data_IF_257541903650
#
_entry.id   IF_257541903650
#
_cell.length_a   1.000
_cell.length_b   1.000
_cell.length_c   1.000
_cell.angle_alpha   90.00
_cell.angle_beta   90.00
_cell.angle_gamma   90.00
#
_symmetry.space_group_name_H-M   'P 1'
#
loop_
_entity.id
_entity.type
_entity.pdbx_description
1 polymer ?
#
# COMPACT_ATOMS: atom_id res chain seq x y z
N UNK A 1 -1.93 -1.45 -6.03
CA UNK A 1 -3.06 -1.23 -4.49
C UNK A 1 -3.07 0.30 -4.65
N UNK A 2 -4.59 0.88 -3.48
CA UNK A 2 -4.84 2.16 -3.77
C UNK A 2 -5.53 2.34 -2.83
N UNK A 3 -5.67 2.35 -1.33
CA UNK A 3 -6.74 2.36 -0.39
C UNK A 3 -7.17 4.09 0.48
N UNK A 4 -8.48 4.39 -0.13
CA UNK A 4 -9.04 5.43 0.22
C UNK A 4 -10.05 5.75 1.58
N UNK A 5 -10.45 7.14 1.65
CA UNK A 5 -11.15 7.03 3.50
C UNK A 5 -11.81 8.22 3.60
N UNK A 6 -13.36 7.52 4.07
CA UNK A 6 -14.22 9.12 4.44
C UNK A 6 -14.63 9.10 6.19
N UNK A 7 -14.86 10.08 6.92
CA UNK A 7 -15.30 10.28 8.00
C UNK A 7 -16.97 10.22 7.85
N UNK A 8 -17.07 9.41 8.90
CA UNK A 8 -19.08 9.13 9.24
C UNK A 8 -19.43 9.45 11.12
N UNK A 9 -20.08 9.65 11.14
CA UNK A 9 -20.52 9.88 12.82
C UNK A 9 -20.66 8.44 13.58
N UNK A 10 -20.40 8.70 15.13
CA UNK A 10 -20.22 7.05 15.48
C UNK A 10 -20.81 6.55 16.11
N UNK A 11 -20.66 5.23 15.88
CA UNK A 11 -20.76 4.58 16.64
C UNK A 11 -20.36 2.99 17.07
N UNK A 12 -20.36 2.60 17.75
CA UNK A 12 -19.45 1.03 18.48
C UNK A 12 -20.08 -0.43 18.51
N UNK A 13 -19.37 -1.22 19.20
CA UNK A 13 -17.63 -1.46 18.54
C UNK A 13 -17.76 -3.42 17.97
N UNK A 14 -16.80 -3.56 17.22
CA UNK A 14 -15.75 -5.19 17.60
C UNK A 14 -16.33 -6.53 17.58
N UNK A 15 -15.37 -7.32 16.48
CA UNK A 15 -15.13 -9.20 16.80
C UNK A 15 -14.12 -9.23 15.68
N UNK A 16 -13.15 -9.52 16.52
CA UNK A 16 -11.53 -9.96 15.70
C UNK A 16 -11.27 -11.44 15.67
N UNK A 17 -10.47 -11.79 14.33
CA UNK A 17 -9.91 -13.12 14.15
C UNK A 17 -8.21 -13.30 14.65
N UNK A 18 -7.85 -14.12 14.21
CA UNK A 18 -6.27 -14.71 14.67
C UNK A 18 -5.04 -14.31 14.00
N UNK A 19 -4.14 -14.49 13.73
CA UNK A 19 -3.16 -14.48 13.36
C UNK A 19 -2.92 -15.93 12.50
N UNK A 20 -2.23 -15.17 11.12
CA UNK A 20 -2.14 -16.17 10.29
C UNK A 20 -0.76 -15.50 9.45
N UNK A 21 -0.38 -16.99 9.81
CA UNK A 21 1.33 -16.96 9.22
C UNK A 21 1.49 -17.20 7.11
N UNK A 22 2.25 -16.47 6.85
CA UNK A 22 2.61 -16.99 5.63
C UNK A 22 1.91 -16.72 4.48
N UNK A 23 1.87 -15.40 3.76
CA UNK A 23 1.09 -15.53 2.67
C UNK A 23 2.29 -14.44 1.49
N UNK A 24 2.60 -15.10 0.75
CA UNK A 24 3.81 -14.90 -0.42
C UNK A 24 3.05 -13.28 -1.46
N UNK A 25 4.15 -13.08 -1.71
CA UNK A 25 4.31 -12.09 -2.88
C UNK A 25 2.86 -11.89 -4.02
N UNK A 26 1.28 -11.41 -3.62
CA UNK A 26 0.97 -11.20 -4.57
C UNK A 26 0.17 -10.04 -4.45
N UNK A 27 0.34 -9.27 -5.19
CA UNK A 27 -0.15 -7.58 -4.89
C UNK A 27 -1.48 -6.77 -5.16
N UNK A 28 -2.29 -7.49 -4.23
CA UNK A 28 -3.94 -7.36 -3.84
C UNK A 28 -3.89 -5.79 -3.08
N UNK A 29 -5.43 -5.55 -3.54
CA UNK A 29 -5.39 -3.75 -2.87
C UNK A 29 -6.39 -3.48 -2.29
N UNK A 30 -6.27 -2.89 -1.29
CA UNK A 30 -7.55 -2.50 -0.60
C UNK A 30 -7.92 -1.15 -0.90
N UNK A 31 -9.15 -0.61 -0.38
CA UNK A 31 -9.88 0.47 -0.99
C UNK A 31 -11.31 0.46 -0.11
N UNK A 32 -11.87 1.31 0.38
CA UNK A 32 -12.82 1.14 1.19
C UNK A 32 -14.13 2.04 1.11
N UNK A 33 -15.34 1.34 0.63
CA UNK A 33 -16.89 1.48 0.38
C UNK A 33 -17.88 1.05 1.74
N UNK A 34 -19.02 1.45 1.66
CA UNK A 34 -20.40 0.98 2.49
C UNK A 34 -21.39 0.47 2.32
N UNK A 35 -21.77 -0.39 3.38
CA UNK A 35 -22.95 -1.60 3.51
C UNK A 35 -24.17 -1.24 3.60
N UNK A 36 -25.51 -1.82 3.47
CA UNK A 36 -26.96 -1.18 3.96
C UNK A 36 -27.65 -2.07 4.96
N UNK A 37 -28.54 -1.68 5.99
CA UNK A 37 -28.52 -2.11 7.65
C UNK A 37 -29.36 -3.22 7.42
N UNK A 38 -29.41 -4.30 8.12
CA UNK A 38 -30.17 -4.79 8.80
C UNK A 38 -30.27 -5.05 10.33
N UNK A 39 -31.18 -5.48 11.15
CA UNK A 39 -31.39 -5.20 12.57
C UNK A 39 -31.18 -6.50 13.85
N UNK A 40 -31.19 -6.61 15.18
CA UNK A 40 -30.98 -7.36 15.38
C UNK A 40 -30.13 -8.38 16.39
N UNK A 41 -29.96 -8.10 18.07
CA UNK A 41 -30.52 -7.65 18.76
C UNK A 41 -29.32 -8.05 20.23
N UNK A 42 -29.51 -7.40 21.16
CA UNK A 42 -29.40 -7.53 22.86
C UNK A 42 -27.64 -7.51 23.39
N UNK A 43 -27.65 -6.94 23.92
CA UNK A 43 -26.73 -7.17 25.49
C UNK A 43 -25.18 -7.12 25.65
N UNK A 44 -24.76 -6.55 26.82
CA UNK A 44 -23.83 -5.70 27.28
C UNK A 44 -22.37 -6.11 28.05
N UNK A 45 -21.62 -5.34 27.88
CA UNK A 45 -20.70 -5.16 28.99
C UNK A 45 -19.05 -6.17 29.02
N UNK A 46 -17.95 -5.36 28.99
CA UNK A 46 -16.99 -5.67 30.18
C UNK A 46 -15.88 -4.72 29.71
N UNK A 47 -14.86 -4.17 30.19
CA UNK A 47 -14.31 -2.97 30.04
C UNK A 47 -13.00 -3.06 28.88
N UNK A 48 -13.04 -2.34 28.40
CA UNK A 48 -11.58 -1.84 27.62
C UNK A 48 -11.25 -0.66 27.85
N UNK A 49 -9.95 -0.30 27.79
CA UNK A 49 -8.85 0.36 28.11
C UNK A 49 -9.01 1.24 26.79
N UNK A 50 -9.31 2.94 26.80
CA UNK A 50 -9.06 3.80 25.99
C UNK A 50 -7.64 3.51 24.88
N UNK A 51 -7.94 2.88 24.19
CA UNK A 51 -7.26 2.70 22.61
C UNK A 51 -7.99 3.56 21.89
N UNK A 52 -7.05 4.73 20.67
CA UNK A 52 -7.38 5.47 20.26
C UNK A 52 -8.24 4.70 19.15
N UNK A 53 -9.64 5.04 19.02
CA UNK A 53 -10.91 4.82 18.52
C UNK A 53 -10.44 4.01 17.07
N UNK A 54 -10.08 3.13 16.23
CA UNK A 54 -10.08 2.56 15.40
C UNK A 54 -11.32 3.17 14.15
N UNK A 55 -11.26 4.00 13.90
CA UNK A 55 -11.74 4.75 12.89
C UNK A 55 -12.04 4.01 11.46
N UNK A 56 -13.55 3.14 12.10
CA UNK A 56 -13.76 1.88 11.19
C UNK A 56 -14.76 2.57 9.56
N UNK A 57 -13.28 2.00 8.87
CA UNK A 57 -13.31 2.58 7.61
C UNK A 57 -13.45 1.18 7.10
N UNK A 58 -14.54 0.91 5.57
CA UNK A 58 -15.16 -0.61 5.37
C UNK A 58 -15.22 -0.72 3.76
N UNK A 59 -14.68 -1.83 3.68
CA UNK A 59 -13.82 -2.20 2.53
C UNK A 59 -14.45 -2.63 1.16
N UNK A 60 -13.44 -2.00 -0.29
CA UNK A 60 -13.50 -2.43 -1.53
C UNK A 60 -11.94 -2.65 -1.90
N UNK A 61 -11.76 -3.38 -3.15
CA UNK A 61 -10.31 -3.84 -3.67
C UNK A 61 -10.17 -3.77 -5.15
N UNK A 62 -9.05 -3.70 -5.72
CA UNK A 62 -8.64 -3.38 -7.29
C UNK A 62 -7.33 -4.28 -8.01
N UNK A 63 -7.67 -4.57 -9.04
CA UNK A 63 -6.36 -4.82 -9.53
C UNK A 63 -6.61 -5.10 -11.09
N UNK A 64 -5.57 -4.36 -11.87
CA UNK A 64 -5.39 -4.43 -13.21
C UNK A 64 -5.51 -5.90 -13.69
N UNK A 65 -6.48 -6.02 -14.44
CA UNK A 65 -6.92 -7.44 -15.06
C UNK A 65 -5.87 -7.84 -16.10
N UNK A 66 -4.57 -8.01 -15.97
CA UNK A 66 -3.40 -8.35 -16.56
C UNK A 66 -2.92 -10.03 -16.04
N UNK A 67 -1.51 -10.57 -17.11
CA UNK A 67 -0.88 -11.42 -16.90
C UNK A 67 0.26 -10.89 -15.87
N UNK A 68 0.73 -11.33 -14.97
CA UNK A 68 1.74 -11.85 -14.07
C UNK A 68 2.94 -11.41 -14.93
N UNK A 69 4.17 -10.67 -15.02
CA UNK A 69 5.37 -10.38 -15.21
C UNK A 69 5.89 -11.90 -15.35
N UNK A 70 5.66 -12.80 -14.39
CA UNK A 70 6.59 -13.72 -13.68
C UNK A 70 5.67 -14.48 -12.83
N UNK A 71 5.81 -15.80 -12.33
CA UNK A 71 5.28 -16.87 -11.18
C UNK A 71 6.40 -17.55 -10.82
N UNK A 72 6.25 -17.24 -9.52
CA UNK A 72 7.64 -17.23 -8.53
C UNK A 72 6.63 -18.51 -7.63
N UNK A 73 7.90 -19.48 -7.71
CA UNK A 73 7.92 -20.53 -6.94
C UNK A 73 8.46 -20.43 -5.83
N UNK A 74 7.83 -19.23 -4.36
CA UNK A 74 9.04 -18.77 -3.21
C UNK A 74 9.10 -19.76 -2.66
N UNK A 75 9.22 -21.29 -2.66
CA UNK A 75 10.45 -21.94 -1.65
C UNK A 75 11.46 -22.29 -2.50
N UNK A 76 11.42 -22.09 -3.60
CA UNK A 76 12.73 -22.26 -4.77
C UNK A 76 13.30 -20.43 -5.08
N UNK A 77 12.62 -19.74 -4.63
CA UNK A 77 12.78 -18.22 -4.82
C UNK A 77 12.59 -18.11 -6.73
N UNK A 78 12.58 -18.57 -7.72
CA UNK A 78 12.73 -19.37 -9.23
C UNK A 78 11.47 -19.12 -9.64
N UNK A 79 11.38 -18.63 -11.17
CA UNK A 79 10.37 -18.73 -11.79
C UNK A 79 9.93 -19.98 -12.33
N UNK A 80 8.56 -20.51 -12.72
CA UNK A 80 8.15 -21.51 -12.28
C UNK A 80 7.90 -21.74 -14.29
N UNK A 81 7.52 -20.62 -15.14
CA UNK A 81 7.19 -20.68 -16.29
C UNK A 81 5.75 -20.68 -16.38
N UNK A 82 4.84 -20.73 -15.40
CA UNK A 82 3.51 -20.85 -15.35
C UNK A 82 3.04 -19.47 -15.50
N UNK A 83 1.82 -19.39 -16.14
CA UNK A 83 0.93 -17.95 -16.37
C UNK A 83 -0.03 -17.78 -15.96
N UNK A 84 -0.30 -16.66 -14.61
CA UNK A 84 -1.26 -16.04 -13.54
C UNK A 84 -2.03 -14.65 -13.77
N UNK A 85 -3.01 -14.60 -13.52
CA UNK A 85 -3.68 -13.09 -13.74
C UNK A 85 -3.80 -12.50 -12.19
N UNK A 86 -2.93 -11.29 -12.14
CA UNK A 86 -2.92 -10.44 -11.28
C UNK A 86 -4.12 -9.73 -10.65
N UNK A 87 -5.04 -9.68 -11.16
CA UNK A 87 -6.72 -9.41 -10.48
C UNK A 87 -7.37 -11.20 -10.12
N UNK A 88 -6.95 -11.99 -10.52
CA UNK A 88 -7.64 -13.23 -10.30
C UNK A 88 -6.77 -13.88 -8.91
N UNK A 89 -5.35 -13.87 -8.84
CA UNK A 89 -4.77 -13.98 -7.83
C UNK A 89 -5.16 -13.09 -6.66
N UNK A 90 -5.10 -11.50 -7.51
CA UNK A 90 -5.43 -10.77 -5.98
C UNK A 90 -6.54 -10.99 -5.15
N UNK A 91 -7.40 -12.12 -5.98
CA UNK A 91 -8.76 -11.95 -5.09
C UNK A 91 -8.90 -13.03 -3.92
N UNK A 92 -7.24 -13.55 -4.07
CA UNK A 92 -7.28 -14.78 -2.76
C UNK A 92 -7.30 -13.43 -1.67
N UNK A 93 -6.35 -12.95 -1.77
CA UNK A 93 -5.99 -11.59 -0.40
C UNK A 93 -7.65 -10.90 -0.41
N UNK A 94 -8.06 -10.45 -1.04
CA UNK A 94 -9.65 -9.84 -1.40
C UNK A 94 -10.60 -10.89 -0.88
N UNK A 95 -10.33 -11.81 -0.18
CA UNK A 95 -11.81 -13.01 -0.14
C UNK A 95 -12.56 -13.00 -1.30
N UNK A 96 -12.01 -12.25 -2.78
CA UNK A 96 -13.42 -12.27 -3.76
C UNK A 96 -13.91 -11.11 -3.75
N UNK A 97 -14.16 -10.77 -3.17
CA UNK A 97 -14.31 -8.73 -2.70
C UNK A 97 -13.33 -7.97 -3.49
N UNK A 98 -13.19 -8.01 -4.74
CA UNK A 98 -11.89 -6.74 -5.82
C UNK A 98 -12.69 -6.86 -7.11
N UNK A 99 -12.31 -5.72 -7.74
CA UNK A 99 -12.91 -4.92 -9.15
C UNK A 99 -11.46 -4.81 -10.01
N UNK A 100 -12.22 -4.75 -10.74
CA UNK A 100 -10.50 -4.17 -11.97
C UNK A 100 -10.43 -2.67 -11.86
N UNK A 101 -8.66 -2.48 -11.60
CA UNK A 101 -8.19 -1.36 -11.35
C UNK A 101 -8.96 0.03 -12.77
N UNK A 102 -9.15 -0.32 -13.75
CA UNK A 102 -9.85 0.34 -14.94
C UNK A 102 -11.56 0.91 -14.37
N UNK A 103 -11.85 0.09 -13.70
CA UNK A 103 -13.19 0.35 -13.04
C UNK A 103 -13.24 1.45 -11.99
N UNK A 104 -12.12 1.87 -11.70
CA UNK A 104 -11.99 2.75 -10.13
C UNK A 104 -12.01 4.32 -10.06
N UNK A 105 -13.05 4.72 -9.78
CA UNK A 105 -13.69 6.13 -9.88
C UNK A 105 -13.17 7.03 -8.57
N UNK A 106 -12.37 7.68 -8.83
CA UNK A 106 -11.91 8.71 -7.87
C UNK A 106 -12.97 9.46 -7.16
N UNK A 107 -14.04 9.76 -7.40
CA UNK A 107 -15.18 10.30 -6.79
C UNK A 107 -15.70 9.95 -5.81
N UNK A 108 -15.21 8.18 -5.68
CA UNK A 108 -16.09 7.59 -4.64
C UNK A 108 -15.65 7.67 -3.42
N UNK A 109 -15.03 8.34 -3.11
CA UNK A 109 -13.43 7.99 -2.62
C UNK A 109 -12.75 9.08 -1.76
N UNK A 110 -11.57 9.07 -1.16
CA UNK A 110 -10.58 10.13 -0.01
C UNK A 110 -9.39 10.03 -0.21
N UNK A 111 -8.32 8.59 0.00
CA UNK A 111 -7.18 8.63 -0.11
C UNK A 111 -6.35 7.27 -0.98
N UNK A 112 -4.91 7.39 -1.64
CA UNK A 112 -4.25 6.05 -1.93
C UNK A 112 -3.41 5.83 -0.99
N UNK A 113 -3.54 4.31 -0.98
CA UNK A 113 -2.09 3.61 -0.99
C UNK A 113 -1.78 2.22 -1.20
N UNK A 114 -0.75 2.38 -1.70
CA UNK A 114 -0.31 1.02 -2.45
C UNK A 114 0.77 0.62 -1.72
N UNK A 115 0.41 -0.90 -0.42
CA UNK A 115 1.86 -1.73 -0.34
C UNK A 115 2.70 -2.21 -0.98
N UNK A 116 3.69 -2.79 -0.77
CA UNK A 116 4.83 -3.24 -1.38
C UNK A 116 4.69 -4.57 -2.11
N UNK A 117 6.00 -5.44 -1.90
CA UNK A 117 6.45 -6.38 -2.57
C UNK A 117 6.66 -6.74 -3.95
N UNK A 118 7.66 -7.17 -4.48
CA UNK A 118 8.06 -7.52 -5.82
C UNK A 118 6.71 -7.29 -7.08
N UNK A 119 5.25 -7.52 -6.82
CA UNK A 119 4.17 -7.75 -7.83
C UNK A 119 4.19 -5.75 -8.44
N UNK A 120 4.70 -5.34 -7.54
CA UNK A 120 4.68 -3.72 -7.93
C UNK A 120 5.19 -3.53 -8.75
N UNK A 121 6.57 -3.95 -8.28
CA UNK A 121 8.09 -3.36 -9.10
C UNK A 121 8.25 -4.02 -10.67
N UNK A 122 7.12 -5.51 -10.40
CA UNK A 122 7.01 -6.30 -12.03
C UNK A 122 6.14 -5.92 -12.79
N UNK A 123 4.55 -5.80 -11.90
CA UNK A 123 3.33 -5.28 -13.14
C UNK A 123 2.78 -4.49 -13.04
N UNK A 124 3.10 -3.11 -11.88
CA UNK A 124 2.51 -2.17 -11.57
C UNK A 124 3.08 -1.58 -11.94
N UNK A 125 4.42 -1.42 -12.00
CA UNK A 125 5.64 -0.75 -13.12
C UNK A 125 6.42 -1.65 -13.67
N UNK A 126 7.60 -1.22 -14.24
CA UNK A 126 8.73 -2.09 -14.56
C UNK A 126 10.25 -2.15 -14.07
N UNK A 127 10.26 -1.32 -12.95
CA UNK A 127 11.28 -1.05 -11.63
C UNK A 127 12.34 -1.96 -11.53
N UNK A 128 11.78 -3.58 -11.06
CA UNK A 128 12.55 -4.94 -11.67
C UNK A 128 13.14 -5.20 -12.52
N UNK A 129 13.41 -4.86 -13.54
CA UNK A 129 13.81 -4.60 -14.75
C UNK A 129 14.57 -3.35 -15.22
N UNK A 130 14.22 -2.29 -15.08
CA UNK A 130 14.84 -1.07 -15.66
C UNK A 130 14.89 0.22 -14.81
N UNK A 131 14.46 -0.56 -13.12
CA UNK A 131 15.13 0.96 -12.25
C UNK A 131 14.57 2.18 -12.79
N UNK A 132 15.39 2.84 -12.27
CA UNK A 132 14.77 4.63 -13.03
C UNK A 132 13.96 4.65 -14.06
N UNK A 133 14.44 4.12 -15.04
CA UNK A 133 14.08 4.32 -16.23
C UNK A 133 12.47 3.13 -16.47
N UNK A 134 11.93 2.65 -15.63
CA UNK A 134 10.88 1.99 -15.60
C UNK A 134 9.57 3.03 -16.59
N UNK A 135 8.61 2.28 -17.03
CA UNK A 135 7.17 2.40 -17.50
C UNK A 135 6.56 2.34 -16.12
N UNK A 136 5.14 3.23 -15.83
CA UNK A 136 4.29 2.72 -15.20
C UNK A 136 3.43 2.22 -15.74
N UNK A 137 2.48 1.19 -15.28
CA UNK A 137 1.02 0.78 -15.58
C UNK A 137 -0.04 2.30 -16.01
N UNK A 138 -0.66 2.65 -17.16
CA UNK A 138 -1.57 3.11 -17.74
C UNK A 138 -2.35 3.50 -16.75
N UNK A 139 -3.30 2.47 -16.18
CA UNK A 139 -3.95 2.88 -15.47
C UNK A 139 -3.88 2.82 -14.20
N UNK A 140 -2.65 2.56 -13.38
CA UNK A 140 -1.54 2.97 -12.53
C UNK A 140 -1.36 4.56 -12.07
N UNK A 141 -0.98 4.99 -13.33
CA UNK A 141 -0.25 6.34 -13.27
C UNK A 141 -1.32 7.00 -13.46
N UNK A 142 -2.70 6.98 -14.24
CA UNK A 142 -3.98 7.83 -14.10
C UNK A 142 -4.23 7.55 -12.72
N UNK A 143 -4.65 6.47 -11.71
CA UNK A 143 -4.93 6.50 -10.67
C UNK A 143 -4.45 7.09 -9.87
N UNK A 144 -2.95 7.32 -9.63
CA UNK A 144 -2.31 8.30 -8.86
C UNK A 144 -1.94 10.15 -9.29
N UNK A 145 -1.86 9.72 -10.66
CA UNK A 145 -2.27 11.47 -11.51
C UNK A 145 -3.57 11.87 -10.98
N UNK A 146 -4.79 11.05 -11.19
CA UNK A 146 -6.31 11.93 -10.54
C UNK A 146 -6.39 11.90 -9.04
N UNK A 147 -5.72 10.95 -8.03
CA UNK A 147 -5.80 11.70 -6.65
C UNK A 147 -5.19 12.49 -6.54
N UNK A 148 -3.83 12.41 -6.78
CA UNK A 148 -2.91 14.15 -6.18
C UNK A 148 -3.65 15.33 -7.27
N UNK A 149 -4.41 15.20 -8.17
CA UNK A 149 -5.20 16.34 -9.17
C UNK A 149 -6.34 16.59 -8.01
N UNK A 150 -6.97 15.60 -7.40
CA UNK A 150 -8.24 15.77 -6.74
C UNK A 150 -7.46 16.11 -5.26
N UNK A 151 -6.59 16.32 -4.78
CA UNK A 151 -5.47 16.87 -3.49
C UNK A 151 -5.90 15.93 -2.42
N UNK A 152 -5.98 14.91 -2.84
CA UNK A 152 -6.58 13.23 -1.65
C UNK A 152 -5.28 12.98 -1.37
N UNK A 153 -5.09 12.18 -0.52
CA UNK A 153 -3.40 11.90 0.12
C UNK A 153 -3.14 10.39 -0.72
N UNK A 154 -1.80 10.46 -0.35
CA UNK A 154 -1.17 8.98 -1.34
C UNK A 154 -0.30 8.34 -0.30
N UNK A 155 -0.49 6.93 0.28
CA UNK A 155 0.00 6.10 1.05
C UNK A 155 0.89 5.44 0.31
N UNK A 156 2.31 4.98 0.24
CA UNK A 156 3.17 4.21 -0.30
C UNK A 156 4.09 3.45 0.47
N UNK A 157 4.00 2.05 0.67
CA UNK A 157 4.35 1.11 1.55
C UNK A 157 5.93 0.70 1.02
N UNK A 158 6.79 0.03 1.68
CA UNK A 158 7.93 -0.69 1.08
C UNK A 158 8.76 -0.45 -0.56
N UNK A 159 8.23 -0.93 -1.31
CA UNK A 159 9.03 -0.49 -2.86
C UNK A 159 7.36 0.61 -3.53
N UNK A 160 6.58 0.62 -3.32
CA UNK A 160 5.65 1.63 -4.05
C UNK A 160 6.23 2.75 -3.73
N UNK A 161 6.79 3.80 -3.04
CA UNK A 161 6.90 5.08 -3.43
C UNK A 161 8.05 5.28 -4.79
N UNK A 162 8.50 4.04 -5.24
CA UNK A 162 9.02 4.10 -6.59
C UNK A 162 8.16 4.86 -7.43
N UNK A 163 7.03 4.61 -7.73
CA UNK A 163 5.49 5.31 -8.32
C UNK A 163 5.42 6.29 -8.29
N UNK A 164 5.59 7.00 -6.91
CA UNK A 164 5.64 8.39 -6.68
C UNK A 164 6.66 9.31 -7.20
N UNK A 165 7.69 8.49 -7.16
CA UNK A 165 9.30 9.01 -7.77
C UNK A 165 8.83 9.09 -8.88
N UNK A 166 8.68 8.29 -9.76
CA UNK A 166 8.30 8.32 -11.44
C UNK A 166 7.39 9.54 -11.74
N UNK A 167 6.17 9.77 -11.15
CA UNK A 167 4.87 10.22 -11.06
C UNK A 167 4.94 12.14 -11.07
N UNK A 168 5.60 11.70 -9.96
CA UNK A 168 5.46 13.46 -9.25
C UNK A 168 6.85 13.86 -9.24
N UNK A 169 7.49 14.14 -9.81
CA UNK A 169 8.70 15.18 -9.76
C UNK A 169 9.40 16.22 -8.62
N UNK A 170 9.76 16.37 -7.95
CA UNK A 170 9.69 17.03 -7.06
C UNK A 170 9.45 16.67 -5.32
N UNK A 171 8.47 15.70 -5.71
CA UNK A 171 7.99 15.05 -3.99
C UNK A 171 9.75 14.36 -3.69
N UNK A 172 8.63 14.33 -2.12
CA UNK A 172 9.39 13.49 -0.79
C UNK A 172 9.00 11.85 -0.30
N UNK A 173 9.70 11.26 -0.11
CA UNK A 173 9.36 10.00 0.15
C UNK A 173 10.36 9.41 0.65
N UNK A 174 10.03 8.35 1.53
CA UNK A 174 10.85 7.45 2.06
C UNK A 174 10.91 6.24 1.85
N UNK A 175 11.85 5.22 1.36
CA UNK A 175 11.85 3.74 1.33
C UNK A 175 12.81 2.77 2.50
N UNK A 176 13.37 3.47 3.96
CA UNK A 176 14.00 3.74 4.97
C UNK A 176 15.27 4.33 4.67
N UNK A 177 16.58 3.24 5.26
CA UNK A 177 17.49 3.90 5.26
C UNK A 177 18.09 4.45 3.70
N UNK A 178 19.43 4.91 3.46
CA UNK A 178 20.30 5.71 2.27
C UNK A 178 21.11 4.59 2.06
N UNK A 179 21.69 3.59 2.99
CA UNK A 179 23.02 2.94 3.05
C UNK A 179 22.45 1.68 3.79
N UNK A 180 22.97 0.17 3.73
CA UNK A 180 22.54 -0.81 4.10
C UNK A 180 23.93 -1.22 5.06
N UNK A 181 23.45 -0.74 6.31
CA UNK A 181 23.77 -0.92 7.68
C UNK A 181 23.50 -2.35 8.17
N UNK A 182 24.56 -3.29 8.43
CA UNK A 182 24.44 -4.39 8.87
C UNK A 182 23.61 -5.35 8.04
N UNK A 183 23.62 -5.30 6.77
CA UNK A 183 22.25 -5.99 5.93
C UNK A 183 21.05 -5.97 5.80
N UNK A 184 20.40 -4.84 7.08
CA UNK A 184 19.26 -4.38 7.24
C UNK A 184 18.29 -3.85 5.91
N UNK A 185 18.86 -3.42 5.33
CA UNK A 185 18.39 -2.36 4.05
C UNK A 185 19.36 -2.81 2.92
N UNK A 186 18.91 -4.34 1.94
CA UNK A 186 19.35 -4.71 1.21
C UNK A 186 19.09 -4.29 0.12
N UNK A 187 18.62 -2.93 -0.60
CA UNK A 187 17.91 -2.25 -1.44
C UNK A 187 18.31 -0.62 -1.43
N UNK A 188 19.14 -0.57 -0.36
CA UNK A 188 19.22 0.89 0.15
C UNK A 188 19.39 1.86 -0.91
N UNK A 189 20.38 0.92 -2.60
CA UNK A 189 20.50 2.06 -3.34
C UNK A 189 19.01 2.42 -4.58
N UNK A 190 17.74 2.12 -3.83
CA UNK A 190 17.07 2.89 -4.21
C UNK A 190 16.54 4.17 -4.02
N UNK A 191 17.58 4.85 -2.71
CA UNK A 191 17.10 5.95 -2.63
C UNK A 191 17.90 6.93 -3.45
N UNK A 192 19.03 6.66 -4.08
CA UNK A 192 19.75 7.17 -5.25
C UNK A 192 19.00 7.29 -6.23
N UNK A 193 18.46 6.15 -6.75
CA UNK A 193 17.26 6.29 -7.63
C UNK A 193 16.32 7.10 -7.83
N UNK A 194 15.53 7.05 -6.62
CA UNK A 194 14.73 7.93 -6.33
C UNK A 194 15.14 9.33 -6.40
N UNK A 195 16.96 9.61 -6.15
CA UNK A 195 17.15 10.98 -6.19
C UNK A 195 17.58 11.33 -7.75
N UNK A 196 17.80 10.64 -8.13
CA UNK A 196 18.40 10.49 -10.17
C UNK A 196 17.17 11.17 -10.41
N UNK A 197 15.98 10.65 -10.26
CA UNK A 197 14.25 10.63 -10.51
C UNK A 197 14.11 12.80 -10.36
N UNK A 198 14.47 13.51 -9.61
CA UNK A 198 14.75 14.46 -8.85
C UNK A 198 13.65 14.35 -7.85
N UNK A 199 13.26 13.75 -7.61
CA UNK A 199 12.85 13.54 -5.76
C UNK A 199 13.56 13.31 -4.83
N UNK A 200 13.25 13.36 -3.57
CA UNK A 200 13.76 14.15 -2.44
C UNK A 200 13.47 12.20 -1.69
N UNK A 201 14.19 11.47 -1.61
CA UNK A 201 14.67 10.58 -0.52
C UNK A 201 14.53 11.19 1.24
N UNK A 202 13.85 10.06 1.91
CA UNK A 202 14.23 11.21 3.42
C UNK A 202 14.35 9.77 4.24
N UNK A 203 15.57 9.82 4.53
CA UNK A 203 15.79 8.84 5.16
C UNK A 203 14.86 8.09 6.80
N UNK A 204 14.27 7.10 7.26
CA UNK A 204 13.18 7.19 7.97
C UNK A 204 13.52 5.65 8.39
N UNK A 205 13.68 5.44 9.86
CA UNK A 205 13.33 4.01 10.91
C UNK A 205 12.45 3.12 10.05
N UNK A 206 12.28 2.08 10.94
CA UNK A 206 11.22 0.58 10.43
C UNK A 206 9.96 1.26 10.92
N UNK A 207 9.78 1.78 12.25
CA UNK A 207 8.93 1.80 12.89
C UNK A 207 7.88 3.66 12.33
N UNK A 208 9.04 4.51 11.40
CA UNK A 208 8.48 5.48 10.91
C UNK A 208 7.37 5.43 9.48
N UNK A 209 7.03 6.88 9.41
CA UNK A 209 6.32 7.14 7.60
C UNK A 209 6.76 8.51 7.39
N UNK A 210 6.83 9.19 6.72
CA UNK A 210 7.24 10.35 6.19
C UNK A 210 6.02 10.50 5.64
N UNK A 211 6.04 12.21 5.66
CA UNK A 211 4.96 12.78 4.96
C UNK A 211 5.26 14.47 3.57
N UNK A 212 5.23 14.01 2.47
CA UNK A 212 5.57 14.98 1.49
C UNK A 212 3.38 15.96 2.03
N UNK A 213 3.87 16.67 2.26
CA UNK A 213 2.20 17.61 3.33
C UNK A 213 1.99 18.52 1.85
N UNK A 214 2.95 18.80 0.87
CA UNK A 214 2.70 19.38 -0.19
C UNK A 214 2.21 18.73 -1.37
N UNK A 215 2.08 17.79 -1.49
CA UNK A 215 2.04 16.53 -2.17
C UNK A 215 0.91 15.80 -1.86
N UNK A 216 0.80 15.84 -0.57
CA UNK A 216 0.15 15.09 0.78
C UNK A 216 0.25 13.50 0.48
N UNK A 217 1.34 13.08 -0.45
CA UNK A 217 2.10 11.90 -0.32
C UNK A 217 2.99 11.19 1.23
N UNK A 218 2.16 9.88 1.59
CA UNK A 218 2.82 9.41 2.70
C UNK A 218 3.41 8.00 2.65
N UNK A 219 4.74 7.63 3.35
CA UNK A 219 5.14 6.52 2.67
C UNK A 219 5.81 6.25 4.14
N UNK A 220 5.98 4.66 4.08
CA UNK A 220 6.99 3.52 4.95
C UNK A 220 7.50 2.64 4.58
N UNK A 221 9.18 2.21 4.68
CA UNK A 221 9.51 1.44 4.36
C UNK A 221 9.29 0.14 4.21
N UNK A 222 8.70 -0.59 5.60
CA UNK A 222 8.08 -1.84 5.97
C UNK A 222 9.24 -3.64 5.99
N UNK A 223 8.91 -4.03 4.67
CA UNK A 223 9.77 -4.84 4.21
C UNK A 223 11.25 -4.84 3.46
N UNK A 224 11.61 -3.25 3.58
CA UNK A 224 12.99 -2.74 2.69
C UNK A 224 13.61 -2.50 4.03
N UNK A 225 13.44 -3.01 5.15
CA UNK A 225 13.78 -3.12 6.31
C UNK A 225 13.82 -4.57 6.76
N UNK A 226 14.99 -5.62 6.83
CA UNK A 226 15.04 -6.58 7.75
C UNK A 226 14.75 -6.36 9.29
N UNK A 227 13.44 -6.24 9.98
CA UNK A 227 13.26 -6.30 10.89
C UNK A 227 12.22 -7.17 12.15
N UNK A 228 11.82 -7.30 13.00
CA UNK A 228 10.69 -7.84 13.55
C UNK A 228 9.36 -7.41 12.99
N UNK A 229 8.58 -8.45 12.99
CA UNK A 229 7.20 -8.32 12.14
C UNK A 229 6.15 -7.14 13.02
N UNK A 230 6.66 -6.85 14.20
CA UNK A 230 6.14 -5.43 14.86
C UNK A 230 6.43 -4.40 14.76
N UNK A 231 7.84 -4.08 14.56
CA UNK A 231 8.52 -2.82 13.75
C UNK A 231 8.13 -2.39 12.72
N UNK A 232 7.63 -3.36 11.94
CA UNK A 232 7.60 -2.98 10.51
C UNK A 232 6.01 -3.06 10.46
N UNK A 233 5.14 -3.22 11.37
CA UNK A 233 3.29 -3.19 11.67
C UNK A 233 3.57 -1.67 12.46
N UNK A 234 4.02 -1.41 13.28
CA UNK A 234 3.65 -0.09 13.75
C UNK A 234 4.22 1.05 12.64
N UNK A 235 5.49 0.99 11.89
CA UNK A 235 5.93 2.05 11.07
C UNK A 235 4.82 1.59 9.77
N UNK A 236 3.69 0.66 9.46
CA UNK A 236 2.83 0.56 8.43
C UNK A 236 1.42 1.44 9.53
N UNK A 237 1.30 1.39 10.66
CA UNK A 237 -0.07 2.22 11.10
C UNK A 237 0.30 3.49 11.28
N UNK A 238 1.64 3.56 11.58
CA UNK A 238 1.90 5.51 11.56
C UNK A 238 1.56 6.05 9.81
N UNK A 239 1.75 5.11 8.91
CA UNK A 239 1.40 5.73 7.58
C UNK A 239 -0.05 5.37 7.43
N UNK A 240 -0.61 4.53 7.72
CA UNK A 240 -2.52 4.21 7.44
C UNK A 240 -2.91 6.04 8.30
N UNK A 241 -2.30 5.88 10.01
CA UNK A 241 -2.98 7.65 10.47
C UNK A 241 -2.58 8.43 9.55
N UNK A 242 -1.82 8.65 9.36
CA UNK A 242 -1.27 10.43 8.47
C UNK A 242 -2.07 10.20 7.21
N UNK A 243 -2.07 8.83 6.52
CA UNK A 243 -3.32 9.23 5.26
C UNK A 243 -4.51 9.28 5.76
N UNK A 244 -5.13 8.73 6.77
CA UNK A 244 -6.46 9.32 7.92
C UNK A 244 -6.05 10.55 8.02
N UNK A 245 -5.00 11.22 9.13
CA UNK A 245 -5.37 12.84 8.73
C UNK A 245 -5.71 13.81 8.02
N UNK A 246 -5.16 13.27 6.45
CA UNK A 246 -4.92 14.50 5.67
C UNK A 246 -6.28 13.99 4.79
N UNK A 247 -7.56 13.26 4.74
CA UNK A 247 -8.64 11.99 3.89
C UNK A 247 -9.27 13.10 4.16
#
# INVERSE_FOLDING_TARGET
MCIEFKPLPDSSPFLAPRSEEDSGGIPALKTLSSPVPSPNHLYPSLAAEPRSPILESKVKIFAPNIEQRDVVDHLKGSPTGEKRNVLVESARLARGNIQDLAELKVSEFNAVIFPGGFGVAKNLCSWAVDGKNCTINEHVNSTLQAFHSAKKPIGLCCISPVLAAKVFPGCEVTVGQDKNVDGRFPDAETASAIAELGCKHVCKDVSESHVDKANKIVTTCAFMCKAPLHEIFDGIGTMIEEVLKLA
#
